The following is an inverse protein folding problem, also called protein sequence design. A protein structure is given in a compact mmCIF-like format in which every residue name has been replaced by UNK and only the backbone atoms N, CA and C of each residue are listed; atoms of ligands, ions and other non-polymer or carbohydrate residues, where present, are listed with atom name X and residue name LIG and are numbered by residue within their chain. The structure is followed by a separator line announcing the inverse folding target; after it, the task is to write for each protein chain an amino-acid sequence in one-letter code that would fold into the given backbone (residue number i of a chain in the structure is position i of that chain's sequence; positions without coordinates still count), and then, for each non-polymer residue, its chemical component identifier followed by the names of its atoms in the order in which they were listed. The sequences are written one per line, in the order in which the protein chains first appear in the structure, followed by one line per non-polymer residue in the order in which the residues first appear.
data_IF_802875668020
#
_entry.id   IF_802875668020
#
_cell.length_a   1.000
_cell.length_b   1.000
_cell.length_c   1.000
_cell.angle_alpha   90.00
_cell.angle_beta   90.00
_cell.angle_gamma   90.00
#
_symmetry.space_group_name_H-M   'P 1'
#
loop_
_entity.id
_entity.type
_entity.pdbx_description
1 polymer ?
#
# COMPACT_ATOMS: atom_id res chain seq x y z
N UNK A 1 -24.61 67.82 -53.50
CA UNK A 1 -24.10 67.81 -52.37
C UNK A 1 -24.71 67.13 -51.55
N UNK A 2 -23.81 65.85 -51.23
CA UNK A 2 -23.88 64.03 -50.74
C UNK A 2 -23.58 64.32 -49.33
N UNK A 3 -24.45 64.47 -48.11
CA UNK A 3 -23.48 64.51 -46.58
C UNK A 3 -23.18 62.97 -46.17
N UNK A 4 -22.10 62.77 -46.09
CA UNK A 4 -21.86 61.83 -45.49
C UNK A 4 -21.94 61.57 -44.05
N UNK A 5 -22.81 60.31 -43.23
CA UNK A 5 -22.76 60.40 -42.12
C UNK A 5 -21.97 59.12 -41.68
N UNK A 6 -21.20 59.50 -40.28
CA UNK A 6 -20.83 58.44 -39.91
C UNK A 6 -20.90 57.21 -39.30
N UNK A 7 -20.63 55.78 -39.51
CA UNK A 7 -21.17 54.90 -38.63
C UNK A 7 -20.51 54.71 -37.77
N UNK A 8 -21.34 54.82 -36.32
CA UNK A 8 -20.58 55.03 -35.00
C UNK A 8 -20.31 53.07 -34.71
N UNK A 9 -19.16 52.24 -34.72
CA UNK A 9 -18.99 51.34 -34.45
C UNK A 9 -19.12 50.87 -32.95
N UNK A 10 -20.01 49.92 -32.52
CA UNK A 10 -19.89 50.29 -30.94
C UNK A 10 -18.95 48.61 -30.82
N UNK A 11 -18.13 48.73 -29.99
CA UNK A 11 -17.49 47.46 -29.94
C UNK A 11 -17.55 47.39 -28.12
N UNK A 12 -18.88 45.76 -28.09
CA UNK A 12 -19.14 45.50 -26.85
C UNK A 12 -17.82 44.14 -26.30
N UNK A 13 -16.85 45.01 -25.59
CA UNK A 13 -15.86 44.18 -24.87
C UNK A 13 -16.53 43.42 -24.12
N UNK A 14 -16.78 41.77 -24.60
CA UNK A 14 -16.99 40.65 -23.20
C UNK A 14 -16.39 40.73 -22.63
N UNK A 15 -16.14 40.73 -20.99
CA UNK A 15 -15.50 40.61 -20.06
C UNK A 15 -15.38 38.96 -19.89
N UNK A 16 -14.98 38.07 -19.99
CA UNK A 16 -14.82 36.90 -19.92
C UNK A 16 -14.37 36.68 -18.34
N UNK A 17 -15.04 36.76 -17.24
CA UNK A 17 -14.58 36.79 -15.87
C UNK A 17 -14.67 34.97 -15.86
N UNK A 18 -13.24 34.66 -15.91
CA UNK A 18 -12.85 32.88 -15.93
C UNK A 18 -13.07 32.65 -14.12
N UNK A 19 -14.23 32.22 -13.95
CA UNK A 19 -14.33 31.62 -12.94
C UNK A 19 -13.80 30.25 -12.40
N UNK A 20 -12.49 30.44 -11.64
CA UNK A 20 -11.55 29.45 -11.14
C UNK A 20 -12.37 28.58 -10.49
N UNK A 21 -13.02 28.19 -11.28
CA UNK A 21 -13.23 26.45 -10.82
C UNK A 21 -12.00 26.20 -9.85
N UNK A 22 -12.25 25.78 -8.53
CA UNK A 22 -11.47 24.92 -7.44
C UNK A 22 -11.45 23.44 -8.16
N UNK A 23 -10.15 22.79 -9.10
CA UNK A 23 -9.77 21.76 -9.01
C UNK A 23 -10.39 20.73 -8.32
N UNK A 24 -11.49 19.60 -8.02
CA UNK A 24 -11.81 19.14 -7.62
C UNK A 24 -10.69 18.27 -6.31
N UNK A 25 -11.21 19.00 -4.91
CA UNK A 25 -9.83 18.39 -4.18
C UNK A 25 -9.34 16.98 -4.50
N UNK A 26 -8.47 16.02 -4.44
CA UNK A 26 -8.15 14.87 -4.46
C UNK A 26 -8.61 14.09 -3.34
N UNK A 27 -9.12 13.21 -3.34
CA UNK A 27 -9.82 12.76 -2.32
C UNK A 27 -8.34 11.44 -1.93
N UNK A 28 -8.09 11.42 -0.51
CA UNK A 28 -6.84 10.47 -0.24
C UNK A 28 -7.65 9.34 0.26
N UNK A 29 -7.73 8.19 0.00
CA UNK A 29 -7.62 6.90 1.03
C UNK A 29 -7.58 6.68 2.32
N UNK A 30 -7.94 7.14 3.33
CA UNK A 30 -7.74 7.33 4.59
C UNK A 30 -7.83 5.35 5.08
N UNK A 31 -6.76 5.11 5.48
CA UNK A 31 -6.74 3.72 6.27
C UNK A 31 -6.15 3.73 7.57
N UNK A 32 -6.73 2.32 8.32
CA UNK A 32 -6.25 2.34 9.63
C UNK A 32 -6.10 1.06 9.81
N UNK A 33 -4.65 0.28 10.81
CA UNK A 33 -4.43 -0.65 11.77
C UNK A 33 -5.20 -0.43 13.02
N UNK A 34 -5.84 -0.46 13.23
CA UNK A 34 -6.54 -0.07 14.95
C UNK A 34 -8.14 -0.59 14.73
N UNK A 35 -8.77 0.38 16.21
CA UNK A 35 -10.10 0.14 16.18
C UNK A 35 -10.47 1.48 15.72
N UNK A 36 -11.38 1.42 14.77
CA UNK A 36 -11.69 2.75 13.92
C UNK A 36 -12.91 3.44 14.49
N UNK A 37 -13.58 3.04 15.45
CA UNK A 37 -14.44 3.93 16.09
C UNK A 37 -13.80 4.60 17.14
N UNK A 38 -13.04 3.61 17.97
CA UNK A 38 -12.06 4.62 18.77
C UNK A 38 -10.99 5.89 17.61
N UNK A 39 -10.72 5.88 16.88
CA UNK A 39 -9.99 6.34 16.17
C UNK A 39 -10.21 8.01 15.74
N UNK A 40 -11.61 7.35 15.12
CA UNK A 40 -12.42 8.10 14.94
C UNK A 40 -12.90 9.54 16.07
N UNK A 41 -13.11 9.32 16.86
CA UNK A 41 -13.72 9.67 18.21
C UNK A 41 -12.33 10.53 18.47
N UNK A 42 -11.02 9.95 18.39
CA UNK A 42 -9.70 11.30 18.35
C UNK A 42 -9.24 12.08 17.87
N UNK A 43 -9.66 11.57 16.31
CA UNK A 43 -9.15 12.42 15.18
C UNK A 43 -10.28 12.75 14.61
N UNK A 44 -11.31 12.55 14.35
CA UNK A 44 -12.77 12.87 13.17
C UNK A 44 -12.44 11.82 11.89
N UNK A 45 -11.39 11.03 11.74
CA UNK A 45 -10.72 10.75 10.53
C UNK A 45 -11.98 9.53 10.39
N UNK A 46 -13.20 9.55 9.39
CA UNK A 46 -13.73 8.55 8.24
C UNK A 46 -12.94 7.81 7.56
N UNK A 47 -12.72 6.63 8.56
CA UNK A 47 -11.26 5.38 7.91
C UNK A 47 -12.37 4.99 6.85
N UNK A 48 -11.66 4.59 5.33
CA UNK A 48 -12.24 4.07 4.38
C UNK A 48 -11.57 2.64 4.34
N UNK A 49 -10.21 2.71 4.58
CA UNK A 49 -9.23 1.52 3.89
C UNK A 49 -9.18 1.02 5.51
N UNK A 50 -9.54 -0.27 5.70
CA UNK A 50 -8.95 -1.14 6.96
C UNK A 50 -8.08 -2.38 6.73
N UNK A 51 -6.96 -2.11 7.53
CA UNK A 51 -5.63 -2.71 7.20
C UNK A 51 -5.77 -3.76 8.03
N UNK A 52 -5.42 -4.93 7.44
CA UNK A 52 -5.27 -6.26 9.12
C UNK A 52 -4.14 -7.16 8.01
N UNK A 53 -3.37 -8.09 9.14
CA UNK A 53 -2.04 -9.20 8.68
C UNK A 53 -3.22 -10.56 8.61
N UNK A 54 -2.56 -10.96 7.52
CA UNK A 54 -2.90 -12.81 7.08
C UNK A 54 -1.56 -13.69 7.19
N UNK A 55 -1.57 -14.96 7.39
CA UNK A 55 -0.46 -15.25 6.89
C UNK A 55 -1.25 -16.46 6.13
N UNK A 56 0.12 -17.12 5.80
CA UNK A 56 -0.60 -18.43 4.77
C UNK A 56 -1.51 -20.03 5.63
N UNK A 57 -1.41 -19.62 6.72
CA UNK A 57 -2.29 -20.99 7.28
C UNK A 57 -3.44 -20.18 8.23
N UNK A 58 -4.02 -19.11 7.47
CA UNK A 58 -5.17 -18.22 8.00
C UNK A 58 -6.14 -18.59 6.72
N UNK A 59 -6.07 -19.41 5.63
CA UNK A 59 -6.82 -20.12 4.39
C UNK A 59 -8.22 -19.96 4.90
N UNK A 60 -8.76 -20.62 5.91
CA UNK A 60 -10.21 -21.27 6.47
C UNK A 60 -10.76 -20.06 7.06
N UNK A 61 -9.80 -19.58 7.27
CA UNK A 61 -10.65 -18.04 8.50
C UNK A 61 -10.62 -17.02 7.29
N UNK A 62 -10.72 -16.66 6.23
CA UNK A 62 -10.57 -15.75 5.63
C UNK A 62 -11.92 -15.15 5.57
N UNK A 63 -12.84 -16.01 5.16
CA UNK A 63 -14.00 -15.13 5.31
C UNK A 63 -14.26 -14.43 6.28
N UNK A 64 -14.31 -15.15 7.57
CA UNK A 64 -14.62 -14.05 8.63
C UNK A 64 -13.54 -12.98 9.03
N UNK A 65 -12.21 -13.11 8.27
CA UNK A 65 -11.20 -12.12 8.57
C UNK A 65 -11.70 -10.86 7.89
N UNK A 66 -12.24 -10.84 6.65
CA UNK A 66 -13.01 -9.98 5.40
C UNK A 66 -14.41 -9.44 5.89
N UNK A 67 -14.87 -10.43 6.84
CA UNK A 67 -16.39 -10.08 7.13
C UNK A 67 -15.86 -8.90 8.68
N UNK A 68 -15.17 -8.60 9.28
CA UNK A 68 -14.68 -8.04 10.25
C UNK A 68 -13.77 -6.79 9.68
N UNK A 69 -12.97 -6.84 8.83
CA UNK A 69 -12.31 -5.79 8.05
C UNK A 69 -13.44 -4.51 7.50
N UNK A 70 -13.16 -3.36 7.33
CA UNK A 70 -13.91 -2.47 7.14
C UNK A 70 -14.54 -2.42 5.41
N UNK A 71 -14.96 -1.23 5.15
CA UNK A 71 -15.88 -1.29 3.74
C UNK A 71 -14.13 -1.45 2.70
N UNK A 72 -13.62 -1.51 2.65
CA UNK A 72 -12.33 -1.67 1.86
C UNK A 72 -11.13 -2.44 2.60
N UNK A 73 -11.06 -3.74 2.68
CA UNK A 73 -9.63 -4.24 3.26
C UNK A 73 -8.37 -4.09 2.65
N UNK A 74 -7.37 -4.02 3.38
CA UNK A 74 -6.18 -3.80 2.67
C UNK A 74 -5.55 -5.12 3.71
N UNK A 75 -4.80 -6.43 2.99
CA UNK A 75 -4.35 -7.66 3.59
C UNK A 75 -3.15 -7.33 3.44
N UNK A 76 -2.44 -7.13 4.78
CA UNK A 76 -0.84 -7.37 4.24
C UNK A 76 -0.90 -9.05 4.58
N UNK A 77 -0.18 -9.65 3.25
CA UNK A 77 0.13 -11.17 3.33
C UNK A 77 1.49 -11.14 3.83
N UNK A 78 1.86 -12.22 4.77
CA UNK A 78 2.98 -12.50 5.95
C UNK A 78 3.51 -13.55 5.73
N UNK A 79 4.46 -13.83 5.20
CA UNK A 79 4.76 -15.34 5.85
C UNK A 79 5.64 -16.15 6.82
N UNK A 80 5.75 -14.86 7.27
CA UNK A 80 6.23 -14.83 9.04
C UNK A 80 7.24 -13.67 9.31
N UNK A 81 6.93 -12.77 10.48
CA UNK A 81 7.09 -12.17 11.12
C UNK A 81 8.50 -11.94 12.42
N UNK A 82 8.97 -11.14 12.71
CA UNK A 82 9.95 -11.50 13.99
C UNK A 82 8.91 -11.87 15.19
N UNK A 83 9.94 -13.12 15.88
CA UNK A 83 9.08 -13.74 17.04
C UNK A 83 7.32 -14.58 17.11
N UNK A 84 7.38 -14.75 15.65
CA UNK A 84 6.53 -15.49 15.00
C UNK A 84 6.50 -16.56 14.18
N UNK A 85 5.79 -17.79 13.79
CA UNK A 85 6.45 -19.18 13.33
C UNK A 85 6.36 -19.02 11.49
N UNK A 86 7.60 -18.83 10.69
CA UNK A 86 7.17 -19.09 9.24
C UNK A 86 6.10 -20.01 8.75
N UNK A 87 5.47 -19.37 8.03
CA UNK A 87 4.40 -20.09 7.78
C UNK A 87 4.70 -20.58 6.05
N UNK A 88 5.24 -19.89 5.39
CA UNK A 88 5.59 -20.07 3.80
C UNK A 88 6.90 -19.29 3.57
N UNK A 89 7.98 -19.75 2.87
CA UNK A 89 9.33 -19.47 2.21
C UNK A 89 8.77 -18.79 0.51
N UNK A 90 9.69 -17.68 0.17
CA UNK A 90 9.61 -17.57 -1.32
C UNK A 90 9.68 -17.73 -1.95
N UNK A 91 10.39 -19.28 -2.21
CA UNK A 91 10.96 -20.41 -3.03
C UNK A 91 9.54 -21.52 -2.77
N UNK A 92 8.76 -21.28 -1.57
CA UNK A 92 7.91 -22.44 -1.58
C UNK A 92 6.49 -21.83 -2.04
N UNK A 93 6.51 -20.83 -2.02
CA UNK A 93 5.08 -19.72 -2.69
C UNK A 93 5.65 -20.33 -4.34
N UNK A 94 6.56 -19.58 -4.83
CA UNK A 94 7.07 -19.67 -6.09
C UNK A 94 6.86 -20.87 -6.75
N UNK A 95 7.01 -22.32 -6.03
CA UNK A 95 6.99 -23.33 -6.38
C UNK A 95 6.17 -24.23 -6.37
N UNK A 96 4.52 -23.07 -5.87
CA UNK A 96 3.98 -23.71 -5.64
C UNK A 96 2.97 -24.55 -4.49
N UNK A 97 3.80 -24.03 -3.38
CA UNK A 97 3.52 -24.73 -2.04
C UNK A 97 2.36 -24.59 -1.24
N UNK A 98 1.84 -23.03 -1.68
CA UNK A 98 0.77 -22.47 -0.95
C UNK A 98 -0.22 -22.06 -2.11
N UNK A 99 -0.42 -22.79 -3.17
CA UNK A 99 -1.27 -22.57 -4.13
C UNK A 99 -2.99 -23.00 -3.28
N UNK A 100 -3.00 -23.77 -2.35
CA UNK A 100 -3.69 -24.20 -1.92
C UNK A 100 -4.96 -22.92 -0.99
N UNK A 101 -4.04 -22.38 -0.32
CA UNK A 101 -3.93 -21.09 0.46
C UNK A 101 -4.36 -20.07 -0.48
N UNK A 102 -3.36 -19.92 -1.89
CA UNK A 102 -3.84 -18.52 -2.70
C UNK A 102 -5.54 -18.60 -3.39
N UNK A 103 -5.99 -20.35 -3.42
CA UNK A 103 -6.95 -20.35 -4.16
C UNK A 103 -8.20 -19.89 -3.31
N UNK A 104 -8.16 -19.99 -1.99
CA UNK A 104 -8.74 -19.33 -1.16
C UNK A 104 -8.76 -18.22 -0.88
N UNK A 105 -7.66 -17.51 -0.90
CA UNK A 105 -7.46 -16.39 -0.97
C UNK A 105 -8.23 -15.26 -2.46
N UNK A 106 -8.04 -15.89 -3.34
CA UNK A 106 -8.50 -15.52 -4.93
C UNK A 106 -10.30 -15.74 -4.79
N UNK A 107 -11.05 -16.90 -3.95
CA UNK A 107 -12.08 -16.95 -3.91
C UNK A 107 -13.04 -16.15 -3.02
N UNK A 108 -12.12 -15.91 -2.14
CA UNK A 108 -12.47 -14.75 -0.82
C UNK A 108 -12.60 -13.41 -1.74
N UNK A 109 -11.47 -13.17 -2.07
CA UNK A 109 -11.23 -11.69 -2.79
C UNK A 109 -12.45 -11.55 -3.52
N UNK A 110 -12.96 -12.46 -4.73
CA UNK A 110 -13.86 -12.42 -5.78
C UNK A 110 -15.17 -12.76 -5.19
N UNK A 111 -15.41 -13.05 -3.52
CA UNK A 111 -16.68 -12.80 -2.72
C UNK A 111 -16.79 -11.89 -2.14
N UNK A 112 -16.52 -10.80 -1.93
CA UNK A 112 -16.01 -9.85 -1.05
C UNK A 112 -16.46 -8.56 -2.37
N UNK A 113 -18.15 -8.62 -1.36
CA UNK A 113 -18.87 -7.50 -2.20
C UNK A 113 -18.58 -5.94 -2.38
N UNK A 114 -17.47 -5.55 -2.04
CA UNK A 114 -16.70 -4.29 -1.89
C UNK A 114 -16.20 -4.11 -3.73
N UNK A 115 -16.17 -2.97 -3.91
CA UNK A 115 -15.33 -2.75 -5.43
C UNK A 115 -14.16 -2.62 -5.41
N UNK A 116 -13.21 -2.18 -4.07
CA UNK A 116 -12.05 -2.35 -4.16
C UNK A 116 -10.90 -3.46 -2.59
N UNK A 117 -10.16 -3.71 -3.23
CA UNK A 117 -9.10 -4.44 -2.30
C UNK A 117 -8.03 -4.34 -2.67
N UNK A 118 -7.18 -4.01 -1.21
CA UNK A 118 -5.91 -4.27 -1.31
C UNK A 118 -5.53 -5.09 -0.92
N UNK A 119 -4.43 -5.71 -1.64
CA UNK A 119 -3.82 -7.31 -1.33
C UNK A 119 -2.12 -6.51 -1.28
N UNK A 120 -1.75 -6.44 -0.36
CA UNK A 120 0.18 -6.48 -0.11
C UNK A 120 0.94 -7.36 0.58
N UNK A 121 1.52 -8.31 -0.36
CA UNK A 121 2.35 -9.24 -0.36
C UNK A 121 3.42 -8.97 0.15
N UNK A 122 3.80 -9.34 1.00
CA UNK A 122 5.36 -9.36 1.84
C UNK A 122 5.79 -7.94 2.18
N UNK A 123 5.02 -7.47 2.93
CA UNK A 123 5.04 -6.08 3.30
C UNK A 123 6.68 -5.66 4.33
N UNK A 124 7.34 -4.90 3.70
CA UNK A 124 8.61 -4.22 4.14
C UNK A 124 9.66 -5.64 3.97
N UNK A 125 9.82 -6.30 3.00
CA UNK A 125 10.60 -7.23 2.36
C UNK A 125 11.68 -7.21 2.47
N UNK A 126 12.51 -6.28 2.52
CA UNK A 126 14.00 -5.31 2.79
C UNK A 126 14.64 -5.32 3.70
N UNK A 127 13.33 -5.12 4.71
CA UNK A 127 13.32 -5.59 6.16
C UNK A 127 13.81 -7.09 6.99
N UNK A 128 15.38 -6.92 7.87
CA UNK A 128 15.58 -7.85 8.12
C UNK A 128 14.88 -8.58 9.22
N UNK A 129 14.19 -7.85 9.88
CA UNK A 129 12.34 -8.51 10.45
C UNK A 129 11.57 -9.27 10.26
N UNK A 130 11.54 -9.15 8.84
CA UNK A 130 10.65 -10.12 7.88
C UNK A 130 11.22 -11.30 8.06
N UNK A 131 10.82 -12.55 7.98
CA UNK A 131 11.04 -13.75 7.40
C UNK A 131 11.64 -13.82 6.41
N UNK A 132 11.12 -13.28 5.42
CA UNK A 132 11.27 -13.59 3.60
C UNK A 132 12.33 -12.09 3.25
N UNK A 133 12.81 -11.75 3.82
CA UNK A 133 13.70 -10.91 4.10
C UNK A 133 15.00 -11.86 3.44
N UNK A 134 15.96 -11.35 2.12
CA UNK A 134 17.36 -12.22 1.88
C UNK A 134 18.13 -11.96 2.78
N UNK A 135 18.70 -11.43 3.49
CA UNK A 135 19.60 -10.93 4.39
C UNK A 135 19.19 -10.84 6.18
N UNK A 136 20.19 -10.88 7.00
CA UNK A 136 20.15 -11.12 8.55
C UNK A 136 20.62 -9.51 8.51
N UNK A 137 20.01 -9.31 9.84
CA UNK A 137 20.64 -7.83 10.59
C UNK A 137 22.36 -7.35 10.07
N UNK A 138 23.19 -8.46 10.44
CA UNK A 138 24.73 -8.37 10.27
C UNK A 138 24.95 -8.37 8.86
N UNK A 139 24.31 -8.29 8.00
CA UNK A 139 24.68 -8.37 6.33
C UNK A 139 24.92 -9.65 6.00
N UNK A 140 25.01 -10.92 6.81
CA UNK A 140 24.85 -12.00 5.51
C UNK A 140 23.46 -12.63 4.94
N UNK A 141 23.77 -13.00 4.19
CA UNK A 141 22.89 -13.74 3.48
C UNK A 141 21.87 -14.86 3.98
N UNK A 142 20.70 -14.89 4.09
CA UNK A 142 19.73 -16.10 4.55
C UNK A 142 19.73 -17.27 3.60
N UNK A 143 18.93 -18.65 3.77
CA UNK A 143 19.47 -19.86 2.59
C UNK A 143 18.77 -19.21 1.27
N UNK A 144 19.75 -19.67 0.58
CA UNK A 144 19.16 -19.54 -1.03
C UNK A 144 17.66 -19.66 -1.11
N UNK A 145 16.46 -20.20 -0.56
CA UNK A 145 15.17 -20.29 -0.79
C UNK A 145 14.59 -18.38 -0.15
N UNK A 146 14.82 -17.65 0.64
CA UNK A 146 14.87 -16.67 1.16
C UNK A 146 15.86 -15.31 -0.30
N UNK A 147 15.94 -16.05 -0.98
CA UNK A 147 16.92 -15.10 -1.98
C UNK A 147 15.77 -14.08 -2.90
N UNK A 148 16.35 -12.29 -3.18
CA UNK A 148 15.41 -11.61 -3.83
C UNK A 148 14.64 -12.05 -5.08
N UNK A 149 15.38 -13.09 -5.63
CA UNK A 149 14.99 -13.65 -7.10
C UNK A 149 13.64 -14.47 -6.52
N UNK A 150 13.93 -15.16 -5.76
CA UNK A 150 12.40 -16.09 -5.14
C UNK A 150 11.41 -15.20 -4.67
N UNK A 151 11.52 -14.22 -3.74
CA UNK A 151 10.91 -13.13 -3.61
C UNK A 151 9.78 -12.66 -4.50
N UNK A 152 10.87 -11.83 -5.83
CA UNK A 152 10.11 -11.42 -6.93
C UNK A 152 9.28 -12.27 -8.03
N UNK A 153 9.97 -14.00 -7.63
CA UNK A 153 9.17 -14.58 -8.63
C UNK A 153 7.36 -14.98 -7.42
N UNK A 154 7.57 -15.39 -6.14
CA UNK A 154 6.74 -15.25 -5.22
C UNK A 154 5.60 -14.12 -5.21
N UNK A 155 5.69 -13.08 -5.11
CA UNK A 155 5.19 -11.98 -5.58
C UNK A 155 4.70 -12.21 -6.44
N UNK A 156 5.32 -12.26 -7.87
CA UNK A 156 4.56 -12.80 -9.31
C UNK A 156 3.61 -13.32 -9.34
N UNK A 157 3.55 -14.97 -8.52
CA UNK A 157 2.83 -15.97 -8.51
C UNK A 157 1.77 -15.05 -7.70
N UNK A 158 1.99 -14.86 -6.73
CA UNK A 158 0.60 -14.39 -5.63
C UNK A 158 -0.39 -13.68 -6.71
N UNK A 159 0.15 -12.25 -7.37
CA UNK A 159 -0.32 -11.52 -7.89
C UNK A 159 -0.81 -12.29 -9.11
N UNK A 160 -1.06 -13.04 -10.36
CA UNK A 160 -0.93 -14.04 -11.07
C UNK A 160 -2.71 -14.78 -10.52
N UNK A 161 -2.40 -15.13 -9.90
CA UNK A 161 -3.17 -16.39 -8.59
C UNK A 161 -4.41 -15.42 -8.46
N UNK A 162 -4.30 -14.63 -7.33
CA UNK A 162 -5.33 -13.78 -6.84
C UNK A 162 -5.85 -12.87 -7.89
N UNK A 163 -5.32 -12.26 -9.27
CA UNK A 163 -6.14 -11.70 -9.96
C UNK A 163 -7.25 -12.53 -10.62
N UNK A 164 -6.54 -14.23 -11.11
CA UNK A 164 -7.27 -15.25 -11.64
C UNK A 164 -7.44 -14.94 -13.17
N UNK A 165 -8.53 -15.62 -14.19
CA UNK A 165 -8.39 -15.98 -15.18
C UNK A 165 -9.09 -17.66 -15.16
N UNK A 166 -8.52 -17.80 -16.87
CA UNK A 166 -8.57 -19.31 -16.95
C UNK A 166 -7.13 -19.72 -16.73
N UNK A 167 -7.25 -21.02 -16.80
CA UNK A 167 -6.18 -22.30 -16.54
C UNK A 167 -5.02 -21.89 -17.59
N UNK A 168 -5.26 -21.78 -18.59
CA UNK A 168 -4.43 -21.46 -19.99
C UNK A 168 -3.67 -20.20 -20.00
N UNK A 169 -4.63 -19.43 -19.41
CA UNK A 169 -3.76 -17.83 -19.23
C UNK A 169 -3.04 -17.60 -18.10
N UNK A 170 -3.44 -18.66 -16.92
CA UNK A 170 -2.64 -18.02 -16.06
C UNK A 170 -1.30 -18.85 -15.81
N UNK A 171 -1.48 -20.44 -16.41
CA UNK A 171 -0.35 -21.32 -16.67
C UNK A 171 0.40 -20.78 -17.34
N UNK A 172 0.56 -19.70 -18.78
CA UNK A 172 1.09 -19.00 -19.87
C UNK A 172 1.83 -18.10 -19.13
N UNK A 173 0.91 -17.25 -17.82
CA UNK A 173 1.67 -16.28 -17.34
C UNK A 173 3.26 -16.96 -16.20
N UNK A 174 2.33 -17.98 -15.35
CA UNK A 174 3.42 -18.76 -14.90
C UNK A 174 4.62 -18.96 -15.54
N UNK A 175 4.35 -19.99 -17.07
CA UNK A 175 5.64 -20.62 -17.79
C UNK A 175 6.76 -19.36 -18.16
N UNK A 176 6.15 -18.00 -18.51
CA UNK A 176 7.17 -17.22 -18.83
C UNK A 176 8.04 -16.52 -18.09
N UNK A 177 7.71 -17.18 -16.61
CA UNK A 177 8.86 -16.84 -15.22
C UNK A 177 9.69 -18.46 -14.85
N UNK A 178 9.21 -19.08 -15.82
CA UNK A 178 9.43 -20.50 -15.19
C UNK A 178 8.71 -21.03 -14.05
N UNK A 179 7.85 -21.13 -13.66
CA UNK A 179 7.05 -21.42 -12.52
C UNK A 179 5.81 -22.59 -13.01
N UNK A 180 5.74 -23.23 -12.05
CA UNK A 180 4.90 -24.69 -12.41
C UNK A 180 3.19 -23.79 -12.54
N UNK A 181 2.79 -24.41 -13.50
CA UNK A 181 1.22 -24.15 -13.78
C UNK A 181 0.52 -24.60 -12.81
N UNK A 182 -0.91 -24.20 -12.68
CA UNK A 182 -1.65 -24.48 -11.26
C UNK A 182 -3.28 -25.51 -12.14
N UNK A 183 -2.91 -25.26 -13.20
CA UNK A 183 -4.01 -26.40 -14.28
C UNK A 183 -5.56 -26.21 -13.79
N UNK A 184 -5.69 -24.97 -13.36
CA UNK A 184 -7.69 -24.55 -13.28
C UNK A 184 -8.08 -23.55 -13.29
N UNK A 185 -8.99 -23.03 -13.65
CA UNK A 185 -9.88 -21.78 -13.77
C UNK A 185 -9.87 -21.26 -12.56
N UNK A 186 -9.34 -20.10 -12.06
CA UNK A 186 -9.76 -19.08 -10.85
C UNK A 186 -11.01 -18.04 -11.37
N UNK A 187 -11.46 -17.72 -10.11
CA UNK A 187 -12.73 -16.27 -10.47
C UNK A 187 -11.88 -15.01 -10.98
N UNK A 188 -12.25 -14.21 -11.35
CA UNK A 188 -11.31 -12.89 -12.09
C UNK A 188 -11.87 -12.36 -11.03
N UNK A 189 -10.56 -11.11 -10.56
CA UNK A 189 -10.93 -10.33 -9.42
C UNK A 189 -10.77 -8.87 -9.87
N UNK A 190 -10.35 -8.54 -11.35
CA UNK A 190 -9.76 -7.25 -11.63
C UNK A 190 -11.08 -6.60 -11.99
N UNK A 191 -11.33 -5.51 -11.90
CA UNK A 191 -10.84 -4.30 -11.55
C UNK A 191 -10.62 -4.21 -10.10
N UNK A 192 -11.65 -4.98 -9.23
CA UNK A 192 -11.18 -4.72 -7.79
C UNK A 192 -10.21 -4.87 -7.24
N UNK A 193 -8.95 -5.88 -7.28
CA UNK A 193 -8.06 -6.35 -6.42
C UNK A 193 -6.86 -5.77 -6.98
N UNK A 194 -5.97 -4.57 -6.47
CA UNK A 194 -5.05 -3.73 -6.30
C UNK A 194 -3.94 -4.62 -5.53
N UNK A 195 -2.78 -5.05 -6.11
CA UNK A 195 -1.54 -5.38 -5.57
C UNK A 195 -0.71 -4.12 -5.15
N UNK A 196 -0.54 -3.86 -3.94
CA UNK A 196 0.44 -3.35 -3.21
C UNK A 196 1.75 -4.15 -3.23
N UNK A 197 2.94 -3.20 -3.84
CA UNK A 197 4.14 -3.83 -3.85
C UNK A 197 4.84 -2.60 -2.40
N UNK A 198 5.43 -3.31 -1.39
CA UNK A 198 5.42 -2.26 -0.50
C UNK A 198 6.51 -2.75 0.58
N UNK A 199 8.03 -2.53 0.26
CA UNK A 199 9.39 -2.47 0.60
C UNK A 199 9.45 -1.16 1.74
N UNK A 200 10.44 -1.24 2.73
CA UNK A 200 10.74 0.11 3.21
C UNK A 200 11.48 0.67 1.82
N UNK A 201 11.81 2.35 1.64
CA UNK A 201 12.49 2.80 1.17
C UNK A 201 13.38 2.72 1.16
N UNK A 202 14.37 2.21 2.01
CA UNK A 202 15.80 2.10 2.38
C UNK A 202 15.99 -0.10 2.79
N UNK A 203 16.69 -0.08 2.56
CA UNK A 203 17.52 -1.91 3.10
C UNK A 203 17.98 -1.55 4.62
N UNK A 204 17.12 -2.30 5.31
CA UNK A 204 17.19 -3.05 6.59
C UNK A 204 17.73 -4.69 6.61
N UNK A 205 19.32 -4.79 6.45
CA UNK A 205 20.57 -3.76 6.13
C UNK A 205 20.67 -3.30 4.94
N UNK A 206 21.42 -2.29 5.10
CA UNK A 206 21.21 -1.25 3.62
C UNK A 206 22.40 -1.79 3.06
N UNK A 207 22.04 -2.28 2.17
CA UNK A 207 23.01 -3.12 0.99
C UNK A 207 22.56 -3.00 -0.25
N UNK A 208 23.14 -2.85 -1.22
CA UNK A 208 22.79 -2.75 -2.89
C UNK A 208 21.78 -4.19 -3.33
N UNK A 209 22.36 -5.17 -3.17
CA UNK A 209 21.38 -6.49 -2.85
C UNK A 209 20.26 -7.01 -1.90
N UNK A 210 19.79 -5.62 -1.53
CA UNK A 210 18.64 -5.78 -0.15
C UNK A 210 18.09 -4.21 -0.58
N UNK A 211 18.06 -3.22 -1.46
CA UNK A 211 17.88 -2.25 -2.10
C UNK A 211 16.12 -2.85 -2.36
N UNK A 212 15.00 -1.21 -2.01
CA UNK A 212 13.52 -2.25 -2.53
C UNK A 212 13.69 -2.39 -3.70
N UNK A 213 14.19 -2.38 -4.89
CA UNK A 213 14.43 -2.63 -6.62
C UNK A 213 14.89 -3.77 -6.81
N UNK A 214 16.37 -4.19 -5.74
CA UNK A 214 15.69 -5.33 -5.72
C UNK A 214 14.92 -6.74 -5.27
N UNK A 215 13.74 -5.99 -4.89
CA UNK A 215 12.70 -6.66 -4.80
C UNK A 215 11.58 -6.66 -5.21
N UNK A 216 11.72 -5.63 -6.71
CA UNK A 216 10.65 -5.35 -7.44
C UNK A 216 10.38 -6.87 -8.45
N UNK A 217 8.74 -7.00 -8.35
CA UNK A 217 8.39 -7.90 -9.30
C UNK A 217 8.28 -7.77 -10.72
N UNK A 218 8.13 -6.43 -10.96
CA UNK A 218 7.82 -5.69 -12.66
C UNK A 218 6.59 -5.24 -12.38
N UNK A 219 6.48 -4.40 -13.20
CA UNK A 219 5.26 -3.49 -13.56
C UNK A 219 4.07 -3.86 -13.38
N UNK A 220 3.77 -5.65 -14.23
CA UNK A 220 2.49 -6.52 -14.71
C UNK A 220 2.53 -6.35 -13.47
N UNK A 221 3.07 -6.54 -12.17
CA UNK A 221 2.59 -7.88 -11.02
C UNK A 221 1.76 -6.40 -9.70
N UNK A 222 2.13 -5.12 -10.09
CA UNK A 222 2.44 -4.17 -8.99
C UNK A 222 1.05 -2.80 -9.59
N UNK A 223 0.28 -2.87 -8.64
CA UNK A 223 -0.83 -1.80 -9.05
C UNK A 223 -0.56 -0.88 -8.38
N UNK A 224 -0.14 -0.83 -7.10
CA UNK A 224 0.49 1.00 -6.35
C UNK A 224 1.99 0.53 -5.65
N UNK A 225 2.51 1.37 -5.80
CA UNK A 225 3.67 1.49 -4.87
C UNK A 225 3.95 2.19 -3.56
N UNK A 226 4.21 1.16 -2.29
CA UNK A 226 3.69 2.01 -1.08
C UNK A 226 5.02 1.50 -0.13
N UNK A 227 5.18 2.40 0.74
CA UNK A 227 5.99 2.90 1.67
C UNK A 227 5.76 2.49 3.65
N UNK A 228 6.53 2.02 4.39
CA UNK A 228 5.71 2.05 5.85
C UNK A 228 7.09 3.38 6.22
N UNK A 229 6.56 4.49 6.91
CA UNK A 229 7.41 5.35 7.33
C UNK A 229 6.68 5.93 8.87
N UNK A 230 7.60 5.49 9.90
CA UNK A 230 7.21 5.87 10.76
C UNK A 230 8.32 7.19 11.65
N UNK A 231 7.69 7.79 12.63
CA UNK A 231 8.70 8.98 13.23
C UNK A 231 8.91 8.21 14.54
N UNK A 232 10.45 7.86 14.96
CA UNK A 232 10.96 6.58 15.50
C UNK A 232 11.54 8.00 16.36
N UNK A 233 11.00 7.57 17.82
CA UNK A 233 11.97 8.10 18.93
C UNK A 233 13.33 7.91 18.82
N UNK A 234 14.22 9.33 18.92
CA UNK A 234 15.69 9.41 18.75
C UNK A 234 16.20 9.02 17.78
N UNK A 235 15.54 8.59 16.67
CA UNK A 235 16.03 8.81 14.82
C UNK A 235 15.20 9.40 14.17
N UNK A 236 13.88 9.63 13.86
CA UNK A 236 13.19 10.13 13.54
C UNK A 236 12.62 9.93 11.96
N UNK A 237 12.03 10.01 11.46
CA UNK A 237 11.77 9.29 9.83
C UNK A 237 12.55 9.52 8.81
N UNK A 238 12.38 8.30 8.11
CA UNK A 238 13.23 8.44 6.60
C UNK A 238 12.61 9.02 5.44
N UNK A 239 11.72 10.12 5.54
CA UNK A 239 11.79 10.93 4.46
C UNK A 239 11.95 10.84 3.04
N UNK A 240 13.94 10.88 2.93
CA UNK A 240 14.50 10.98 1.88
C UNK A 240 14.37 9.32 1.24
N UNK A 241 14.28 8.46 2.11
CA UNK A 241 14.10 7.15 1.09
C UNK A 241 12.30 6.82 0.90
N UNK A 242 11.71 7.47 1.36
CA UNK A 242 10.30 7.64 1.15
C UNK A 242 10.44 8.31 -0.69
N UNK A 243 11.28 9.61 -0.93
CA UNK A 243 11.04 10.41 -2.07
C UNK A 243 11.93 9.75 -2.82
N UNK A 244 12.85 8.77 -2.28
CA UNK A 244 13.64 8.31 -3.77
C UNK A 244 12.55 6.71 -4.14
N UNK A 245 11.51 5.96 -3.06
CA UNK A 245 11.04 5.32 -3.53
C UNK A 245 9.85 5.76 -4.44
N UNK A 246 9.11 6.76 -4.08
CA UNK A 246 8.16 7.60 -4.91
C UNK A 246 8.87 8.06 -6.47
N UNK A 247 10.06 8.31 -6.64
CA UNK A 247 10.90 8.66 -7.74
C UNK A 247 11.18 7.58 -8.64
N UNK A 248 10.99 6.89 -8.07
CA UNK A 248 12.14 4.77 -8.61
C UNK A 248 10.54 4.46 -9.55
N UNK A 249 9.45 5.27 -9.42
CA UNK A 249 8.51 4.54 -10.06
C UNK A 249 7.37 5.30 -10.53
N UNK A 250 7.54 5.99 -11.22
CA UNK A 250 6.64 7.29 -11.68
C UNK A 250 5.54 6.66 -12.44
N UNK A 251 5.22 5.84 -12.74
CA UNK A 251 4.35 5.45 -13.79
C UNK A 251 2.90 4.50 -13.16
N UNK A 252 3.45 4.38 -11.40
CA UNK A 252 2.32 3.85 -10.12
C UNK A 252 1.69 4.95 -9.58
N UNK A 253 0.70 4.93 -9.21
CA UNK A 253 0.32 5.42 -7.87
C UNK A 253 0.90 5.27 -6.88
N UNK A 254 0.97 6.01 -5.59
CA UNK A 254 1.88 5.67 -4.45
C UNK A 254 0.73 5.52 -3.12
N UNK A 255 1.40 5.24 -2.03
CA UNK A 255 0.67 5.13 -0.78
C UNK A 255 1.55 5.11 0.60
N UNK A 256 1.05 5.40 1.58
CA UNK A 256 2.22 4.75 2.52
C UNK A 256 0.92 3.54 3.06
N UNK A 257 1.45 2.53 3.14
CA UNK A 257 1.14 1.17 3.51
C UNK A 257 0.90 1.26 5.49
N UNK A 258 1.87 1.73 5.70
CA UNK A 258 2.02 2.20 6.98
C UNK A 258 2.76 3.76 7.37
N UNK A 259 2.21 4.02 8.46
CA UNK A 259 2.47 5.59 8.99
C UNK A 259 2.21 5.44 10.24
N UNK A 260 2.96 6.20 10.87
CA UNK A 260 2.43 6.51 12.37
C UNK A 260 3.65 6.92 13.09
N UNK A 261 3.47 7.29 14.38
CA UNK A 261 4.60 7.64 15.39
C UNK A 261 5.01 6.48 16.65
N UNK A 262 6.51 6.26 16.29
CA UNK A 262 6.78 5.01 17.46
C UNK A 262 7.24 5.41 18.82
N UNK A 263 6.64 5.34 19.13
CA UNK A 263 7.16 6.16 20.96
C UNK A 263 7.38 7.82 20.92
N UNK A 264 6.55 8.66 20.37
CA UNK A 264 7.10 9.83 20.49
C UNK A 264 5.75 10.62 19.63
N UNK A 265 5.42 12.10 20.40
CA UNK A 265 4.41 12.58 20.17
C UNK A 265 4.81 13.67 19.51
N UNK A 266 4.95 13.71 18.20
CA UNK A 266 5.51 14.76 17.47
C UNK A 266 4.50 15.12 16.05
N UNK A 267 3.64 16.40 16.47
CA UNK A 267 2.60 17.10 15.62
C UNK A 267 3.49 17.65 14.33
N UNK A 268 4.76 17.87 14.20
CA UNK A 268 5.51 18.22 13.12
C UNK A 268 5.58 17.36 12.10
N UNK A 269 5.83 15.75 12.33
CA UNK A 269 5.67 15.02 11.49
C UNK A 269 4.45 14.51 10.86
N UNK A 270 3.59 14.87 11.50
CA UNK A 270 1.79 15.06 10.84
C UNK A 270 2.00 16.13 9.72
N UNK A 271 2.28 17.43 10.03
CA UNK A 271 2.19 18.16 9.41
C UNK A 271 2.82 17.99 7.99
N UNK A 272 4.31 17.98 8.11
CA UNK A 272 4.85 17.07 7.15
C UNK A 272 4.32 15.88 6.18
N UNK A 273 3.73 15.13 6.74
CA UNK A 273 2.52 14.01 6.11
C UNK A 273 1.70 14.67 5.19
N UNK A 274 0.94 15.19 5.78
CA UNK A 274 0.05 16.14 5.35
C UNK A 274 0.23 17.49 3.46
N UNK A 275 1.84 18.19 4.28
CA UNK A 275 2.44 18.73 3.24
C UNK A 275 3.07 17.81 2.23
N UNK A 276 3.17 16.53 2.44
CA UNK A 276 4.01 15.46 1.06
C UNK A 276 2.65 15.24 0.37
N UNK A 277 1.55 14.86 0.98
CA UNK A 277 -0.08 14.62 0.35
C UNK A 277 -0.15 15.96 -0.63
N UNK A 278 0.52 17.05 -0.10
CA UNK A 278 -0.34 18.10 -1.14
C UNK A 278 0.86 18.09 -2.24
N UNK A 279 2.28 18.19 -2.33
CA UNK A 279 3.52 18.23 -3.24
C UNK A 279 3.82 17.09 -3.86
N UNK A 280 3.19 15.84 -3.75
CA UNK A 280 3.22 14.46 -4.39
C UNK A 280 1.96 13.65 -4.81
N UNK A 281 1.73 14.37 -6.29
CA UNK A 281 0.08 14.19 -6.58
C UNK A 281 0.01 12.71 -7.02
N UNK A 282 0.72 11.69 -6.76
CA UNK A 282 0.47 10.04 -6.70
C UNK A 282 0.11 9.05 -5.75
N UNK A 283 0.08 10.16 -4.70
CA UNK A 283 -0.16 9.67 -3.53
C UNK A 283 -1.77 9.19 -3.51
N UNK A 284 -2.49 8.31 -2.73
CA UNK A 284 -3.59 8.02 -3.15
C UNK A 284 -3.80 7.13 -1.55
N UNK A 285 -3.10 6.80 -0.79
CA UNK A 285 -3.42 5.68 0.33
C UNK A 285 -2.75 6.34 1.07
N UNK A 286 -3.56 6.77 2.55
CA UNK A 286 -2.29 6.86 3.99
C UNK A 286 -3.19 5.97 4.71
N UNK A 287 -2.26 5.02 5.72
CA UNK A 287 -2.85 3.84 6.34
C UNK A 287 -1.99 4.40 7.83
N UNK A 288 -2.73 4.77 8.45
CA UNK A 288 -2.42 4.98 10.03
C UNK A 288 -2.03 3.78 11.08
N UNK A 289 -0.83 3.63 11.16
CA UNK A 289 -0.58 2.53 12.31
C UNK A 289 -1.17 2.40 13.76
N UNK A 290 -1.98 2.33 13.97
CA UNK A 290 -2.56 2.61 15.42
C UNK A 290 -3.18 1.45 15.99
N UNK A 291 -2.06 0.76 16.97
CA UNK A 291 -1.76 -0.49 17.55
C UNK A 291 -3.13 -0.72 18.97
N UNK A 292 -2.46 -1.76 19.49
CA UNK A 292 -3.51 -1.79 21.17
C UNK A 292 -3.26 -0.52 21.76
N UNK A 293 -3.97 0.00 22.94
CA UNK A 293 -4.66 0.82 24.08
C UNK A 293 -2.82 0.59 24.53
N UNK A 294 -2.19 1.85 25.14
CA UNK A 294 -0.91 2.10 25.91
C UNK A 294 0.44 1.45 24.62
N UNK A 295 0.02 0.49 23.84
CA UNK A 295 1.43 0.86 22.79
C UNK A 295 2.10 1.54 22.26
N UNK A 296 3.42 1.59 22.16
CA UNK A 296 3.97 2.79 21.70
C UNK A 296 3.33 3.80 19.94
N UNK A 297 2.73 2.61 19.47
CA UNK A 297 2.40 3.47 18.13
C UNK A 297 0.63 3.99 18.87
N UNK A 298 0.27 3.68 20.28
CA UNK A 298 -1.06 4.50 20.31
C UNK A 298 -1.14 6.21 20.21
N UNK A 299 -2.40 6.26 19.34
CA UNK A 299 -2.20 7.68 19.26
C UNK A 299 -3.15 8.50 20.51
N UNK A 300 -3.19 8.17 21.22
CA UNK A 300 -4.18 8.63 22.18
C UNK A 300 -2.93 8.96 23.37
N UNK A 301 -1.84 8.30 23.58
CA UNK A 301 -0.81 9.22 24.61
C UNK A 301 0.62 10.04 23.91
N UNK A 302 -0.24 10.69 22.77
CA UNK A 302 0.33 11.62 21.96
C UNK A 302 -0.68 12.94 21.40
N UNK A 303 -1.49 13.60 22.44
CA UNK A 303 -2.21 14.60 22.24
C UNK A 303 -1.77 16.07 20.84
N UNK A 304 -0.96 16.08 21.17
CA UNK A 304 -0.86 17.18 20.40
C UNK A 304 -0.49 16.58 18.95
N UNK A 305 -0.11 15.24 18.95
CA UNK A 305 -0.12 14.48 17.08
C UNK A 305 -1.44 14.65 17.00
N UNK A 306 -2.56 13.90 18.10
CA UNK A 306 -3.91 13.70 17.34
C UNK A 306 -4.30 15.15 17.13
N UNK A 307 -4.13 16.28 17.91
CA UNK A 307 -4.73 17.36 17.43
C UNK A 307 -4.41 17.60 15.99
N UNK A 308 -3.14 17.46 15.61
CA UNK A 308 -2.01 17.89 14.40
C UNK A 308 -3.07 17.11 13.02
N UNK A 309 -3.64 15.79 13.20
CA UNK A 309 -4.06 14.87 12.67
C UNK A 309 -5.79 15.10 12.41
N UNK A 310 -6.21 15.63 13.61
CA UNK A 310 -7.74 16.11 13.22
C UNK A 310 -7.56 16.95 12.43
N UNK A 311 -6.60 18.14 12.16
CA UNK A 311 -6.41 18.97 11.91
C UNK A 311 -5.92 19.34 10.32
N UNK A 312 -4.77 18.33 10.21
CA UNK A 312 -4.27 18.22 8.91
C UNK A 312 -4.49 16.95 8.05
N UNK A 313 -4.65 16.16 8.41
CA UNK A 313 -4.49 14.49 7.86
C UNK A 313 -6.25 14.25 7.44
N UNK A 314 -7.13 14.52 8.82
CA UNK A 314 -8.40 13.97 8.39
C UNK A 314 -9.50 14.55 7.66
N UNK A 315 -8.97 16.07 7.22
CA UNK A 315 -9.77 16.64 5.99
C UNK A 315 -9.30 16.06 4.18
N UNK A 316 -8.56 15.23 4.63
CA UNK A 316 -8.07 14.67 3.08
C UNK A 316 -8.85 13.46 2.94
N UNK A 317 -9.54 12.62 3.32
CA UNK A 317 -10.23 11.52 3.21
C UNK A 317 -12.41 12.36 2.51
#
# INVERSE_FOLDING_TARGET
MRRLLPLLTLVIALVFSAVAGASPQRQIELGLFGDPSRFASLTGQKTEVSHTFVNFRQGKALGRILAETGPVPMVALVPGSYGHPVTATPEGIAKGRSDGFLFQLNAAIAAYPGSLFYLRPFPEMNGYWESNCAYNQNGTRRPARDSTAWSRKAFARIAIITRGGTAAEIDAKLARLHLPGIHRDLPVTTPKLQIVWNPQGFGAPDLPGNSANAYYPGNAYVDLVADDLYDIAGHGATWAAAQKLYDSHPSKPFGFGEWGLWGIDDPAFVREMAAWVHTHHRLVLLAFFNYYKGSIWDLRDKPRSAAAYRKYISPLG
#
